data_IF_023490476581
#
_entry.id   IF_023490476581
#
_cell.length_a   1.000
_cell.length_b   1.000
_cell.length_c   1.000
_cell.angle_alpha   90.00
_cell.angle_beta   90.00
_cell.angle_gamma   90.00
#
_symmetry.space_group_name_H-M   'P 1'
#
loop_
_entity.id
_entity.type
_entity.pdbx_description
1 polymer ?
#
# COMPACT_ATOMS: atom_id res chain seq x y z
N UNK A 1 45.55 -16.75 -10.00
CA UNK A 1 44.84 -15.27 -10.82
C UNK A 1 43.36 -15.79 -10.64
N UNK A 2 42.65 -15.91 -9.96
CA UNK A 2 42.14 -15.34 -8.58
C UNK A 2 41.29 -14.15 -9.39
N UNK A 3 40.14 -14.32 -9.52
CA UNK A 3 38.77 -13.75 -8.43
C UNK A 3 38.50 -12.55 -9.20
N UNK A 4 37.81 -12.26 -10.43
CA UNK A 4 36.74 -11.26 -10.25
C UNK A 4 35.78 -10.72 -9.58
N UNK A 5 35.63 -10.06 -8.74
CA UNK A 5 34.97 -9.45 -7.78
C UNK A 5 33.81 -9.14 -8.29
N UNK A 6 32.85 -9.95 -8.02
CA UNK A 6 31.03 -9.23 -8.78
C UNK A 6 30.37 -8.28 -7.21
N UNK A 7 30.95 -7.32 -8.04
CA UNK A 7 30.09 -6.16 -7.11
C UNK A 7 28.88 -6.30 -6.33
N UNK A 8 28.63 -6.70 -4.71
CA UNK A 8 27.18 -6.62 -4.61
C UNK A 8 26.83 -5.61 -3.73
N UNK A 9 26.18 -4.78 -4.94
CA UNK A 9 25.81 -3.60 -4.47
C UNK A 9 24.68 -3.55 -3.41
N UNK A 10 24.76 -3.72 -1.92
CA UNK A 10 23.60 -3.83 -0.98
C UNK A 10 23.17 -2.08 -1.26
N UNK A 11 22.25 -2.05 -1.64
CA UNK A 11 21.41 -0.73 -1.37
C UNK A 11 20.23 -1.26 -0.27
N UNK A 12 20.14 -1.79 0.61
CA UNK A 12 19.60 -1.60 1.75
C UNK A 12 18.81 0.07 2.15
N UNK A 13 18.08 0.54 1.35
CA UNK A 13 17.51 1.66 1.36
C UNK A 13 15.59 1.03 2.07
N UNK A 14 16.04 0.19 3.43
CA UNK A 14 14.33 0.45 4.46
C UNK A 14 14.66 1.77 4.73
N UNK A 15 13.87 2.68 4.28
CA UNK A 15 13.21 4.10 4.68
C UNK A 15 12.54 3.21 5.50
N UNK A 16 12.19 3.08 6.53
CA UNK A 16 11.21 2.41 7.47
C UNK A 16 11.14 3.86 7.91
N UNK A 17 9.81 4.90 7.69
CA UNK A 17 9.11 5.80 8.00
C UNK A 17 8.04 5.04 8.41
N UNK A 18 7.48 5.11 9.42
CA UNK A 18 6.02 4.85 9.73
C UNK A 18 5.27 5.65 9.73
N UNK A 19 4.78 6.49 8.15
CA UNK A 19 3.51 7.03 8.30
C UNK A 19 2.38 6.75 9.43
N UNK A 20 2.15 7.84 10.40
CA UNK A 20 1.11 7.44 11.20
C UNK A 20 -0.03 6.45 11.05
N UNK A 21 -0.46 5.63 11.10
CA UNK A 21 -1.74 5.41 11.41
C UNK A 21 -2.67 5.61 11.63
N UNK A 22 -2.44 6.82 11.85
CA UNK A 22 -3.57 7.22 12.61
C UNK A 22 -3.21 8.81 12.46
N UNK A 23 -4.44 9.20 10.96
CA UNK A 23 -4.32 10.39 10.59
C UNK A 23 -5.79 11.20 10.39
N UNK A 24 -6.29 11.44 11.15
CA UNK A 24 -7.35 12.28 11.35
C UNK A 24 -8.08 13.26 10.43
N UNK A 25 -7.07 14.07 10.07
CA UNK A 25 -7.02 14.99 8.66
C UNK A 25 -7.30 14.54 7.46
N UNK A 26 -6.73 13.19 7.02
CA UNK A 26 -6.61 12.46 5.74
C UNK A 26 -7.79 12.68 4.88
N UNK A 27 -7.18 13.03 3.81
CA UNK A 27 -7.88 14.05 2.56
C UNK A 27 -7.32 12.60 1.13
N UNK A 28 -7.41 11.15 1.30
CA UNK A 28 -7.29 10.66 0.27
C UNK A 28 -7.27 10.42 -1.20
N UNK A 29 -8.31 11.52 -1.51
CA UNK A 29 -9.08 12.27 -2.35
C UNK A 29 -7.85 12.87 -3.42
N UNK A 30 -7.13 13.84 -2.24
CA UNK A 30 -5.43 14.31 -2.83
C UNK A 30 -4.97 13.92 -3.42
N UNK A 31 -4.60 12.40 -3.03
CA UNK A 31 -3.58 11.94 -2.96
C UNK A 31 -3.29 11.59 -4.60
N UNK A 32 -2.30 11.64 -5.11
CA UNK A 32 -1.55 10.91 -6.50
C UNK A 32 -0.50 9.64 -5.73
N UNK A 33 -1.25 8.92 -6.88
CA UNK A 33 -0.75 7.51 -6.87
C UNK A 33 -0.30 6.56 -7.91
N UNK A 34 0.70 6.36 -7.95
CA UNK A 34 1.60 5.68 -9.31
C UNK A 34 1.98 4.46 -9.23
N UNK A 35 2.21 2.92 -10.03
CA UNK A 35 2.81 2.29 -10.21
C UNK A 35 3.75 1.87 -10.86
N UNK A 36 4.93 2.34 -10.53
CA UNK A 36 5.88 3.14 -11.98
C UNK A 36 6.68 1.46 -12.52
N UNK A 37 6.74 0.55 -11.05
CA UNK A 37 7.41 -0.51 -11.82
C UNK A 37 7.16 -1.71 -10.85
N UNK A 38 7.98 -2.61 -11.11
CA UNK A 38 7.65 -4.45 -10.42
C UNK A 38 9.32 -4.57 -9.70
N UNK A 39 9.25 -5.00 -8.50
CA UNK A 39 10.45 -5.29 -7.85
C UNK A 39 10.71 -7.03 -7.59
N UNK A 40 11.82 -8.13 -7.67
CA UNK A 40 11.68 -8.99 -7.31
C UNK A 40 11.91 -8.99 -5.75
N UNK A 41 11.01 -10.16 -5.05
CA UNK A 41 11.12 -9.80 -3.52
C UNK A 41 11.41 -11.50 -3.19
N UNK A 42 12.06 -11.83 -1.76
CA UNK A 42 12.19 -13.40 -1.45
C UNK A 42 10.85 -13.62 -0.65
N UNK A 43 9.88 -14.64 -1.21
CA UNK A 43 8.61 -14.85 -0.56
C UNK A 43 9.10 -15.31 1.17
N UNK A 44 8.55 -14.55 1.96
CA UNK A 44 8.92 -15.61 3.54
C UNK A 44 8.49 -17.27 3.09
N UNK A 45 7.29 -17.58 2.65
CA UNK A 45 7.22 -18.85 3.24
C UNK A 45 8.01 -19.65 2.02
N UNK A 46 8.04 -19.81 1.09
CA UNK A 46 8.53 -20.50 0.04
C UNK A 46 9.79 -20.47 0.08
N UNK A 47 10.43 -19.08 -0.49
CA UNK A 47 11.83 -18.81 -0.65
C UNK A 47 12.03 -18.36 -2.16
N UNK A 48 11.08 -18.16 -2.39
CA UNK A 48 11.04 -18.38 -4.56
C UNK A 48 11.10 -16.77 -4.41
N UNK A 49 11.58 -16.57 -5.43
CA UNK A 49 11.36 -14.85 -6.17
C UNK A 49 9.91 -14.67 -6.63
N UNK A 50 9.70 -13.57 -5.82
CA UNK A 50 8.14 -13.19 -6.60
C UNK A 50 8.27 -11.80 -6.75
N UNK A 51 7.22 -11.11 -7.33
CA UNK A 51 7.11 -9.82 -7.95
C UNK A 51 6.12 -8.91 -7.51
N UNK A 52 6.75 -7.94 -6.93
CA UNK A 52 5.61 -6.81 -6.16
C UNK A 52 5.57 -5.72 -6.90
N UNK A 53 4.38 -4.83 -6.61
CA UNK A 53 4.10 -4.01 -7.27
C UNK A 53 4.90 -3.08 -6.48
N UNK A 54 5.15 -1.89 -6.87
CA UNK A 54 5.93 -0.42 -6.50
C UNK A 54 5.09 0.24 -6.53
N UNK A 55 3.68 0.58 -4.95
CA UNK A 55 3.25 1.53 -5.52
C UNK A 55 4.30 3.02 -5.02
N UNK A 56 4.02 4.28 -6.29
CA UNK A 56 4.43 5.73 -5.25
C UNK A 56 3.28 6.96 -5.05
N UNK A 57 3.09 7.13 -3.30
CA UNK A 57 2.16 7.43 -3.07
C UNK A 57 2.60 9.15 -2.89
N UNK A 58 2.16 10.02 -3.37
CA UNK A 58 2.25 11.49 -2.85
C UNK A 58 0.97 12.02 -2.35
N UNK A 59 0.82 12.90 -1.41
CA UNK A 59 -0.17 13.26 -0.56
C UNK A 59 -0.02 15.04 -0.53
N UNK A 60 -0.97 15.61 -0.81
CA UNK A 60 -1.21 17.27 -1.58
C UNK A 60 -2.39 17.65 -0.52
N UNK A 61 -2.87 16.78 0.91
CA UNK A 61 -3.49 17.09 1.64
C UNK A 61 -3.42 18.39 2.57
N UNK A 62 -2.08 17.88 3.33
CA UNK A 62 -0.94 18.72 4.14
C UNK A 62 -0.97 19.74 3.79
N UNK A 63 -1.44 21.05 4.48
CA UNK A 63 -0.95 22.14 4.46
C UNK A 63 0.58 22.80 4.78
N UNK A 64 1.23 22.83 4.44
CA UNK A 64 2.05 23.35 5.03
C UNK A 64 2.16 24.79 6.06
N UNK A 65 1.62 24.13 7.38
CA UNK A 65 1.31 25.54 8.62
C UNK A 65 2.85 26.46 8.93
N UNK A 66 2.64 27.53 8.24
CA UNK A 66 3.46 28.83 8.27
C UNK A 66 4.09 29.05 9.93
N UNK A 67 4.89 28.20 10.36
CA UNK A 67 5.32 28.73 11.86
C UNK A 67 4.63 28.03 13.25
N UNK A 68 3.50 27.11 13.30
CA UNK A 68 3.59 26.48 14.64
C UNK A 68 3.27 24.83 14.75
N UNK A 69 4.72 24.50 14.96
CA UNK A 69 4.93 23.40 15.59
C UNK A 69 4.72 22.76 16.70
N UNK A 70 3.20 22.39 16.33
CA UNK A 70 2.70 21.67 17.65
C UNK A 70 2.82 20.64 17.44
N UNK A 71 4.05 19.71 17.73
CA UNK A 71 3.73 18.61 18.48
C UNK A 71 4.36 17.18 16.82
N UNK A 72 5.80 17.43 16.40
CA UNK A 72 6.79 16.41 16.60
C UNK A 72 6.47 15.88 15.03
N UNK A 73 5.43 15.79 14.22
CA UNK A 73 5.12 14.53 12.67
C UNK A 73 5.58 16.26 11.82
N UNK A 74 6.92 15.42 10.99
CA UNK A 74 7.32 15.92 9.42
C UNK A 74 6.74 15.34 8.83
N UNK A 75 5.52 15.11 8.44
CA UNK A 75 4.63 14.40 8.09
C UNK A 75 4.86 13.94 6.12
N UNK A 76 5.85 13.56 6.02
CA UNK A 76 6.30 12.74 4.96
C UNK A 76 5.18 12.57 4.17
N UNK A 77 5.55 13.42 2.77
CA UNK A 77 4.31 13.94 2.01
C UNK A 77 4.79 13.10 0.36
N UNK A 78 5.68 12.20 0.45
CA UNK A 78 5.83 11.35 -0.69
C UNK A 78 6.44 9.69 -0.08
N UNK A 79 6.35 8.75 -0.37
CA UNK A 79 6.72 7.29 0.11
C UNK A 79 6.29 6.46 -1.01
N UNK A 80 6.81 5.17 -0.86
CA UNK A 80 6.68 3.78 -1.58
C UNK A 80 6.10 3.18 -0.79
N UNK A 81 5.40 2.23 -1.46
CA UNK A 81 4.56 0.89 -0.54
C UNK A 81 4.98 -0.35 -1.69
N UNK A 82 4.42 -1.53 -1.17
CA UNK A 82 5.37 -2.75 -1.24
C UNK A 82 4.13 -3.39 -1.78
N UNK A 83 3.32 -4.18 -3.25
CA UNK A 83 2.03 -4.96 -2.68
C UNK A 83 2.22 -6.13 -3.80
N UNK A 84 1.54 -7.30 -3.24
CA UNK A 84 1.34 -8.55 -3.89
C UNK A 84 0.19 -8.56 -4.90
N UNK A 85 0.56 -9.05 -6.14
CA UNK A 85 -0.84 -9.26 -6.91
C UNK A 85 -2.05 -9.58 -6.69
N UNK A 86 -2.09 -10.03 -4.90
CA UNK A 86 -3.46 -10.75 -4.66
C UNK A 86 -3.90 -9.55 -3.42
N UNK A 87 -3.48 -8.86 -3.40
CA UNK A 87 -3.65 -7.92 -2.40
C UNK A 87 -4.84 -6.87 -2.61
N UNK A 88 -4.19 -6.67 -4.38
CA UNK A 88 -5.48 -6.10 -4.57
C UNK A 88 -7.00 -6.55 -4.73
N UNK A 89 -6.80 -7.83 -5.35
CA UNK A 89 -8.26 -8.28 -4.90
C UNK A 89 -8.80 -8.43 -3.39
N UNK A 90 -7.82 -8.80 -2.71
CA UNK A 90 -8.34 -8.46 -1.43
C UNK A 90 -9.13 -7.23 -0.89
N UNK A 91 -8.03 -6.25 -1.34
CA UNK A 91 -9.00 -5.13 -1.33
C UNK A 91 -10.24 -4.40 -1.69
N UNK A 92 -10.17 -4.91 -3.28
CA UNK A 92 -11.34 -4.92 -3.78
C UNK A 92 -12.40 -5.67 -3.42
N UNK A 93 -12.63 -6.48 -2.64
CA UNK A 93 -13.80 -7.43 -2.36
C UNK A 93 -13.97 -6.78 -1.23
N UNK A 94 -12.85 -6.30 0.13
CA UNK A 94 -12.90 -5.33 1.11
C UNK A 94 -13.52 -4.02 1.08
N UNK A 95 -13.15 -3.33 -0.27
CA UNK A 95 -14.00 -2.28 -0.30
C UNK A 95 -15.24 -2.52 -0.64
N UNK A 96 -15.49 -3.26 -1.34
CA UNK A 96 -16.99 -3.80 -1.80
C UNK A 96 -17.98 -4.31 -0.96
N UNK A 97 -17.38 -4.95 0.09
CA UNK A 97 -18.63 -5.57 1.06
C UNK A 97 -18.95 -4.15 1.70
N UNK A 98 -17.67 -3.58 2.21
CA UNK A 98 -18.27 -1.85 3.14
C UNK A 98 -19.15 -0.89 2.26
N UNK A 99 -18.38 -0.64 1.28
CA UNK A 99 -19.35 0.57 0.22
C UNK A 99 -20.35 0.13 -0.86
N UNK A 100 -20.19 -1.13 -0.80
CA UNK A 100 -21.16 -2.05 -1.80
C UNK A 100 -20.86 -1.08 -3.40
N UNK A 101 -21.82 -0.87 -4.24
CA UNK A 101 -21.72 -0.63 -5.26
C UNK A 101 -21.98 1.51 -5.22
N UNK A 102 -21.52 2.00 -4.12
CA UNK A 102 -21.01 3.46 -4.03
C UNK A 102 -19.66 3.96 -4.85
N UNK A 103 -18.85 2.69 -4.80
CA UNK A 103 -17.54 3.12 -5.25
C UNK A 103 -17.59 2.89 -6.76
N UNK A 104 -17.14 3.22 -7.55
CA UNK A 104 -16.75 3.35 -8.92
C UNK A 104 -15.39 3.06 -9.44
N UNK A 105 -15.13 1.81 -9.79
CA UNK A 105 -13.87 1.64 -9.96
C UNK A 105 -14.32 0.69 -11.07
N UNK A 106 -12.97 0.42 -12.43
CA UNK A 106 -12.90 -0.51 -13.19
C UNK A 106 -12.62 -1.63 -12.17
N UNK A 107 -13.18 -3.02 -12.76
CA UNK A 107 -13.36 -4.21 -12.56
C UNK A 107 -11.62 -4.63 -12.84
N UNK A 108 -11.20 -5.48 -11.81
CA UNK A 108 -9.85 -6.22 -12.05
C UNK A 108 -10.09 -6.90 -13.12
N UNK A 109 -8.87 -7.32 -14.04
CA UNK A 109 -9.06 -8.35 -14.47
C UNK A 109 -8.84 -9.91 -13.31
N UNK A 110 -9.88 -10.55 -14.78
CA UNK A 110 -9.84 -12.00 -13.98
C UNK A 110 -8.66 -12.51 -12.93
N UNK A 111 -8.75 -12.60 -11.81
CA UNK A 111 -7.75 -13.25 -10.82
C UNK A 111 -7.16 -14.91 -11.15
N UNK A 112 -6.08 -14.78 -11.20
CA UNK A 112 -5.34 -15.89 -11.36
C UNK A 112 -4.78 -16.89 -10.54
N UNK A 113 -5.29 -17.69 -10.31
CA UNK A 113 -5.04 -19.04 -8.76
C UNK A 113 -3.52 -19.42 -8.64
N UNK A 114 -2.59 -19.39 -9.89
CA UNK A 114 -1.52 -19.37 -9.46
C UNK A 114 -0.81 -19.23 -8.74
N UNK A 115 0.44 -20.10 -7.72
CA UNK A 115 0.66 -19.62 -6.98
C UNK A 115 2.15 -19.07 -7.35
N UNK A 116 2.78 -19.05 -8.50
CA UNK A 116 3.87 -19.00 -9.45
C UNK A 116 3.24 -17.61 -10.48
N UNK A 117 3.86 -16.55 -10.11
CA UNK A 117 3.95 -15.46 -11.64
C UNK A 117 4.96 -14.99 -11.80
N UNK A 118 5.25 -15.54 -13.04
CA UNK A 118 6.40 -14.98 -14.11
C UNK A 118 6.18 -13.55 -14.18
N UNK A 119 7.76 -12.79 -14.00
CA UNK A 119 8.07 -11.42 -13.82
C UNK A 119 6.82 -10.83 -15.50
N UNK A 120 6.62 -11.24 -16.46
CA UNK A 120 6.41 -10.79 -17.27
C UNK A 120 5.01 -10.32 -17.32
N UNK A 121 4.02 -11.65 -16.57
CA UNK A 121 3.01 -11.71 -16.45
C UNK A 121 2.37 -10.27 -15.36
N UNK A 122 2.99 -10.21 -14.50
CA UNK A 122 2.81 -9.79 -13.22
C UNK A 122 3.31 -7.96 -13.99
N UNK A 123 3.92 -7.58 -14.63
CA UNK A 123 4.23 -6.53 -15.38
C UNK A 123 2.97 -6.18 -16.34
N UNK A 124 2.42 -7.11 -16.86
CA UNK A 124 1.35 -6.79 -18.20
C UNK A 124 -0.16 -6.51 -17.11
N UNK A 125 -0.18 -6.71 -15.70
CA UNK A 125 -0.97 -6.72 -14.76
C UNK A 125 -0.78 -5.07 -14.19
N UNK A 126 0.26 -4.57 -14.26
CA UNK A 126 0.64 -3.17 -13.87
C UNK A 126 -0.25 -2.07 -13.95
N UNK A 127 -0.73 -1.58 -15.10
CA UNK A 127 -1.62 -0.68 -15.88
C UNK A 127 -3.08 -0.65 -15.03
N UNK A 128 -3.20 -2.17 -14.94
CA UNK A 128 -4.72 -2.19 -14.61
C UNK A 128 -5.34 -1.83 -13.02
N UNK A 129 -4.04 -2.12 -12.39
CA UNK A 129 -3.77 -1.90 -11.00
C UNK A 129 -3.44 -0.29 -10.60
N UNK A 130 -2.43 -0.26 -11.24
CA UNK A 130 -2.57 1.30 -11.34
C UNK A 130 -3.78 1.99 -11.48
N UNK A 131 -4.39 1.96 -12.39
CA UNK A 131 -5.87 2.83 -12.89
C UNK A 131 -6.76 2.35 -11.96
N UNK A 132 -6.80 1.04 -11.26
CA UNK A 132 -7.65 1.26 -10.28
C UNK A 132 -7.72 1.71 -9.04
N UNK A 133 -6.10 1.73 -8.67
CA UNK A 133 -5.61 2.73 -7.06
C UNK A 133 -6.45 4.06 -7.57
N UNK A 134 -5.66 4.38 -8.56
CA UNK A 134 -6.25 5.45 -8.95
C UNK A 134 -7.43 6.07 -9.09
N UNK A 135 -8.03 5.48 -9.20
CA UNK A 135 -9.36 5.77 -9.34
C UNK A 135 -10.31 5.49 -7.77
N UNK A 136 -9.25 4.71 -6.98
CA UNK A 136 -9.86 4.54 -5.70
C UNK A 136 -9.55 5.86 -4.71
N UNK A 137 -8.74 6.46 -4.92
CA UNK A 137 -7.85 7.64 -4.24
C UNK A 137 -8.89 8.38 -4.68
N UNK A 138 -9.32 8.83 -5.82
CA UNK A 138 -10.15 9.72 -6.32
C UNK A 138 -11.54 9.96 -5.93
N UNK A 139 -11.78 8.94 -4.95
CA UNK A 139 -13.27 8.79 -4.33
C UNK A 139 -13.56 9.69 -3.17
N UNK A 140 -14.43 10.58 -2.96
CA UNK A 140 -14.51 11.01 -2.09
C UNK A 140 -15.01 10.16 -1.08
N UNK A 141 -15.81 8.92 -1.63
CA UNK A 141 -16.48 7.85 -0.79
C UNK A 141 -15.23 7.20 -0.21
N UNK A 142 -13.84 7.16 -0.19
CA UNK A 142 -13.32 6.54 0.22
C UNK A 142 -11.76 7.73 0.82
N UNK A 143 -12.58 8.71 0.88
CA UNK A 143 -11.23 9.77 1.39
C UNK A 143 -10.67 9.75 2.40
N UNK A 144 -11.04 9.05 3.28
CA UNK A 144 -11.15 7.87 4.84
C UNK A 144 -11.09 6.83 5.42
N UNK A 145 -10.96 6.22 4.07
CA UNK A 145 -11.37 4.72 4.18
C UNK A 145 -9.74 4.28 5.14
N UNK A 146 -10.11 3.25 5.84
CA UNK A 146 -8.94 3.22 6.74
C UNK A 146 -7.92 1.71 6.01
N UNK A 147 -9.03 0.97 5.43
CA UNK A 147 -8.70 0.22 4.67
C UNK A 147 -7.88 0.31 2.88
N UNK A 148 -8.26 1.53 2.44
CA UNK A 148 -7.20 2.24 1.28
C UNK A 148 -6.42 2.93 2.04
N UNK A 149 -6.73 3.54 2.73
CA UNK A 149 -5.18 4.14 3.79
C UNK A 149 -4.08 3.38 4.24
N UNK A 150 -4.69 2.33 5.04
CA UNK A 150 -3.81 0.90 4.70
C UNK A 150 -2.91 0.58 3.95
N UNK A 151 -3.56 0.13 3.07
CA UNK A 151 -3.41 -0.41 2.15
C UNK A 151 -1.91 0.82 1.20
N UNK A 152 -2.01 1.67 1.42
CA UNK A 152 -1.39 2.48 0.64
C UNK A 152 -0.27 2.97 1.64
N UNK A 153 -0.22 3.12 3.00
CA UNK A 153 0.73 3.06 3.87
C UNK A 153 1.84 2.36 4.42
N UNK A 154 0.59 1.14 4.51
CA UNK A 154 1.33 0.47 6.08
C UNK A 154 2.12 -0.99 4.98
N UNK A 155 3.55 -1.43 5.41
CA UNK A 155 3.93 -2.65 4.70
C UNK A 155 3.29 -3.98 4.85
N UNK A 156 1.94 -4.06 6.27
CA UNK A 156 1.97 -5.33 6.41
C UNK A 156 0.85 -5.80 5.48
N UNK A 157 1.10 -6.72 5.35
CA UNK A 157 0.38 -7.69 4.07
C UNK A 157 -1.20 -7.44 4.18
N UNK A 158 -1.90 -7.19 3.57
CA UNK A 158 -3.25 -7.51 3.09
C UNK A 158 -4.05 -8.19 2.61
N UNK A 159 -4.43 -9.47 3.91
CA UNK A 159 -4.88 -11.01 3.61
C UNK A 159 -6.41 -10.78 3.76
N UNK A 160 -6.99 -11.79 3.28
CA UNK A 160 -8.43 -11.99 3.20
C UNK A 160 -8.67 -12.02 4.80
N UNK A 161 -8.38 -12.67 5.54
CA UNK A 161 -8.25 -12.55 7.32
C UNK A 161 -7.82 -11.30 7.78
N UNK A 162 -7.29 -10.26 6.63
CA UNK A 162 -7.21 -9.19 7.79
C UNK A 162 -8.47 -8.64 8.31
N UNK A 163 -8.26 -8.34 9.64
CA UNK A 163 -9.61 -7.69 10.06
C UNK A 163 -9.31 -5.69 10.31
N UNK A 164 -9.83 -5.02 10.49
CA UNK A 164 -9.98 -3.52 10.45
C UNK A 164 -9.43 -3.33 11.83
N UNK A 165 -9.20 -4.25 12.84
CA UNK A 165 -8.81 -4.05 13.93
C UNK A 165 -7.16 -4.84 13.75
N UNK A 166 -6.80 -5.43 12.61
CA UNK A 166 -5.00 -5.60 13.05
C UNK A 166 -4.71 -4.45 12.25
N UNK A 167 -5.27 -3.66 11.74
CA UNK A 167 -5.15 -2.06 11.34
C UNK A 167 -4.20 -1.04 12.01
N UNK A 168 -5.01 -1.62 13.41
CA UNK A 168 -4.94 -0.69 14.86
C UNK A 168 -4.51 -1.72 16.07
N UNK A 169 -3.79 -2.01 15.87
CA UNK A 169 -3.05 -2.82 16.98
C UNK A 169 -3.12 -2.06 18.20
N UNK A 170 -3.15 -0.84 18.31
CA UNK A 170 -3.49 -0.09 19.51
C UNK A 170 -4.51 0.43 20.39
N UNK A 171 -5.35 0.05 19.42
CA UNK A 171 -6.57 0.15 19.73
C UNK A 171 -7.48 -0.63 21.19
N UNK A 172 -6.51 -1.82 20.94
CA UNK A 172 -6.90 -2.95 21.93
C UNK A 172 -6.31 -2.27 23.60
N UNK A 173 -5.48 -1.62 23.40
CA UNK A 173 -4.65 -1.24 24.94
C UNK A 173 -5.09 -0.22 25.88
N UNK A 174 -6.91 0.47 25.10
CA UNK A 174 -7.12 1.10 25.77
C UNK A 174 -8.73 0.77 26.57
N UNK A 175 -8.78 -0.42 26.47
CA UNK A 175 -10.12 -1.30 27.29
C UNK A 175 -9.72 -2.01 28.57
N UNK A 176 -8.73 -1.86 29.03
CA UNK A 176 -8.57 -2.35 30.37
C UNK A 176 -8.17 -1.65 31.33
N UNK A 177 -8.79 -0.35 31.44
CA UNK A 177 -8.82 0.47 32.22
C UNK A 177 -10.40 0.82 32.66
N UNK A 178 -11.34 0.21 33.31
CA UNK A 178 -12.16 0.77 34.06
C UNK A 178 -12.91 -0.11 35.41
#
# INVERSE_FOLDING_TARGET
>A
LQDEEFVEGQTNSSNSFEVPLFDPERDISKWSVTIPLIEPRRDPVSGHTMYVYIISVERFDVKENNGQQRCGSTTQTKWTVARRYNEFYVLESKLLLFHGNTIKTQSLPPRRTSNTKSRAYVESQREHFERFIQQLAKQIALKRSDMLFAFLTSEQELKDSTQISDLYPWNVSQLEIQ
#
